data_IF_759142358453
#
_entry.id   IF_759142358453
#
_cell.length_a   1.000
_cell.length_b   1.000
_cell.length_c   1.000
_cell.angle_alpha   90.00
_cell.angle_beta   90.00
_cell.angle_gamma   90.00
#
_symmetry.space_group_name_H-M   'P 1'
#
loop_
_entity.id
_entity.type
_entity.pdbx_description
1 polymer ?
#
# COMPACT_ATOMS: atom_id res chain seq x y z
N UNK A 1 -15.10 -12.35 -12.68
CA UNK A 1 -13.46 -13.10 -12.05
C UNK A 1 -12.73 -11.74 -11.33
N UNK A 2 -12.19 -12.75 -9.88
CA UNK A 2 -12.02 -11.60 -9.04
C UNK A 2 -10.33 -11.60 -8.93
N UNK A 3 -9.73 -10.44 -9.25
CA UNK A 3 -8.38 -10.18 -9.31
C UNK A 3 -8.23 -9.60 -7.92
N UNK A 4 -6.97 -10.18 -7.26
CA UNK A 4 -5.91 -9.36 -5.70
C UNK A 4 -5.17 -8.32 -6.42
N UNK A 5 -5.18 -6.85 -6.16
CA UNK A 5 -4.15 -6.19 -6.19
C UNK A 5 -2.73 -5.66 -5.33
N UNK A 6 -2.21 -5.72 -5.33
CA UNK A 6 -1.36 -5.56 -4.15
C UNK A 6 -0.24 -4.22 -4.25
N UNK A 7 0.33 -3.47 -3.74
CA UNK A 7 0.75 -1.77 -3.95
C UNK A 7 1.64 -2.01 -3.43
N UNK A 8 2.61 -1.66 -3.29
CA UNK A 8 3.91 -1.95 -2.61
C UNK A 8 5.43 -0.97 -3.27
N UNK A 9 5.01 -0.09 -4.07
CA UNK A 9 6.12 0.88 -5.09
C UNK A 9 7.06 1.90 -4.34
N UNK A 10 6.17 2.29 -3.41
CA UNK A 10 6.65 3.55 -2.36
C UNK A 10 6.60 3.74 -0.89
N UNK A 11 5.53 4.54 -0.06
CA UNK A 11 5.41 4.24 1.26
C UNK A 11 4.13 3.96 1.64
N UNK A 12 3.03 3.71 0.88
CA UNK A 12 2.12 3.10 1.07
C UNK A 12 1.66 1.85 0.79
N UNK A 13 1.04 0.74 1.38
CA UNK A 13 0.51 -0.72 1.61
C UNK A 13 -0.42 -0.69 1.12
N UNK A 14 -0.99 -0.54 -0.12
CA UNK A 14 -2.07 -0.90 -0.82
C UNK A 14 -2.44 -2.53 -1.02
N UNK A 15 -4.10 -2.74 -0.93
CA UNK A 15 -4.42 -4.53 -1.08
C UNK A 15 -6.29 -3.85 -2.06
N UNK A 16 -6.21 -4.36 -2.51
CA UNK A 16 -7.49 -4.26 -3.38
C UNK A 16 -8.45 -5.92 -3.83
N UNK A 17 -9.70 -5.80 -4.07
CA UNK A 17 -10.21 -7.05 -5.12
C UNK A 17 -11.11 -6.25 -5.80
N UNK A 18 -10.76 -6.65 -7.23
CA UNK A 18 -11.76 -6.12 -8.01
C UNK A 18 -12.07 -7.07 -8.53
N UNK A 19 -13.76 -7.41 -9.29
CA UNK A 19 -14.38 -7.97 -9.85
C UNK A 19 -14.59 -7.63 -11.33
N UNK A 20 -14.67 -8.26 -12.37
CA UNK A 20 -14.70 -7.91 -13.73
C UNK A 20 -16.18 -7.06 -13.79
N UNK A 21 -17.07 -7.77 -13.15
CA UNK A 21 -18.52 -7.37 -13.40
C UNK A 21 -19.29 -6.38 -12.19
N UNK A 22 -18.78 -6.54 -11.09
CA UNK A 22 -19.36 -5.75 -9.71
C UNK A 22 -18.35 -4.51 -9.86
N UNK A 23 -16.72 -4.17 -10.45
CA UNK A 23 -15.84 -3.31 -9.90
C UNK A 23 -15.37 -3.64 -8.82
N UNK A 24 -15.05 -2.40 -8.12
CA UNK A 24 -13.78 -2.65 -6.64
C UNK A 24 -14.97 -3.23 -5.78
N UNK A 25 -14.70 -4.29 -4.99
CA UNK A 25 -15.28 -5.06 -3.94
C UNK A 25 -14.44 -4.36 -2.71
N UNK A 26 -13.40 -4.32 -2.38
CA UNK A 26 -12.83 -3.82 -1.40
C UNK A 26 -11.16 -3.38 -1.46
N UNK A 27 -10.97 -2.46 -0.55
CA UNK A 27 -10.05 -2.06 -0.85
C UNK A 27 -9.41 -1.93 0.69
N UNK A 28 -7.80 -1.85 1.28
CA UNK A 28 -7.10 -1.34 2.27
C UNK A 28 -6.29 -0.21 2.11
N UNK A 29 -5.81 0.32 2.84
CA UNK A 29 -4.13 1.56 2.41
C UNK A 29 -4.09 1.27 3.77
N UNK A 30 -2.61 1.07 3.87
CA UNK A 30 -1.63 1.74 5.07
C UNK A 30 -0.46 2.60 4.87
N UNK A 31 -0.49 3.70 5.47
CA UNK A 31 0.33 4.93 5.03
C UNK A 31 1.08 4.76 5.95
N UNK A 32 2.42 5.11 5.40
CA UNK A 32 4.21 5.59 6.10
C UNK A 32 4.20 7.35 6.32
N UNK A 33 3.27 7.51 5.65
CA UNK A 33 3.84 9.45 6.31
C UNK A 33 4.14 9.54 7.57
N UNK A 34 3.59 8.68 8.54
CA UNK A 34 3.75 9.28 10.30
C UNK A 34 5.76 8.95 10.38
N UNK A 35 6.20 7.75 9.61
CA UNK A 35 7.50 7.51 10.03
C UNK A 35 8.32 8.43 9.17
N UNK A 36 7.86 8.68 8.03
CA UNK A 36 8.76 9.25 6.84
C UNK A 36 9.07 11.11 7.25
N UNK A 37 8.06 11.51 7.67
CA UNK A 37 7.76 12.80 8.24
C UNK A 37 9.19 13.40 9.06
N UNK A 38 9.89 12.68 10.07
CA UNK A 38 10.89 12.84 11.00
C UNK A 38 12.12 12.81 9.60
N UNK A 39 12.08 12.55 8.65
CA UNK A 39 13.03 12.48 8.18
C UNK A 39 13.10 13.71 6.49
N UNK A 40 11.96 14.18 6.82
CA UNK A 40 11.54 15.04 5.59
C UNK A 40 11.31 14.46 4.31
N UNK A 41 11.47 13.60 4.17
CA UNK A 41 11.51 12.00 2.52
C UNK A 41 10.67 10.90 2.70
N UNK A 42 10.51 10.33 2.23
CA UNK A 42 10.64 8.57 2.14
C UNK A 42 12.48 8.39 2.21
N UNK A 43 12.44 7.61 3.50
CA UNK A 43 13.70 6.64 3.77
C UNK A 43 13.42 5.16 3.11
N UNK A 44 14.21 5.08 1.87
CA UNK A 44 13.77 3.46 1.07
C UNK A 44 13.67 2.68 2.03
N UNK A 45 14.64 2.28 2.56
CA UNK A 45 15.11 1.37 3.97
C UNK A 45 13.83 1.18 4.84
N UNK A 46 13.64 2.07 5.00
CA UNK A 46 12.35 2.29 6.23
C UNK A 46 10.99 1.66 5.35
N UNK A 47 10.69 2.06 4.29
CA UNK A 47 9.52 1.85 3.64
C UNK A 47 9.81 0.45 3.26
N UNK A 48 10.66 -0.72 2.63
CA UNK A 48 10.86 -1.29 2.12
C UNK A 48 10.56 -2.32 3.42
N UNK A 49 11.01 -1.89 4.89
CA UNK A 49 10.76 -3.02 6.26
C UNK A 49 9.26 -2.29 6.53
N UNK A 50 8.63 -1.80 6.19
CA UNK A 50 7.02 -1.70 7.02
C UNK A 50 6.49 -2.00 6.08
N UNK A 51 6.46 -2.48 4.96
CA UNK A 51 5.45 -3.45 4.14
C UNK A 51 5.25 -4.96 4.61
N UNK A 52 6.49 -5.13 5.20
CA UNK A 52 6.77 -6.15 5.73
C UNK A 52 6.06 -6.41 7.28
N UNK A 53 5.30 -5.35 7.85
CA UNK A 53 5.67 -5.56 9.13
C UNK A 53 3.47 -5.84 9.53
#
# INVERSE_FOLDING_TARGET
MRILGIETSCDETGVAIYDHDQGLLAEALHSQIAIHQEYGGVVPELASRDHVR
#
